data_IF_857812484142
#
_entry.id   IF_857812484142
#
_cell.length_a   1.000
_cell.length_b   1.000
_cell.length_c   1.000
_cell.angle_alpha   90.00
_cell.angle_beta   90.00
_cell.angle_gamma   90.00
#
_symmetry.space_group_name_H-M   'P 1'
#
loop_
_entity.id
_entity.type
_entity.pdbx_description
1 polymer ?
#
# COMPACT_ATOMS: atom_id res chain seq x y z
N UNK A 1 6.86 11.11 -20.77
CA UNK A 1 8.13 10.16 -21.26
C UNK A 1 7.33 8.76 -20.61
N UNK A 2 7.25 7.74 -21.29
CA UNK A 2 6.54 6.89 -21.28
C UNK A 2 7.74 5.77 -19.64
N UNK A 3 7.25 5.64 -18.74
CA UNK A 3 8.39 4.77 -17.99
C UNK A 3 8.48 3.85 -18.21
N UNK A 4 9.07 3.74 -18.58
CA UNK A 4 10.28 1.93 -19.72
C UNK A 4 9.71 1.00 -18.45
N UNK A 5 9.90 1.96 -16.93
CA UNK A 5 10.28 1.01 -16.25
C UNK A 5 9.28 0.98 -15.14
N UNK A 6 7.54 1.34 -15.43
CA UNK A 6 6.31 1.16 -14.67
C UNK A 6 6.29 -0.25 -13.68
N UNK A 7 6.47 -1.37 -14.36
CA UNK A 7 6.14 -2.61 -14.11
C UNK A 7 7.19 -2.69 -12.75
N UNK A 8 8.63 -2.35 -13.45
CA UNK A 8 9.38 -2.17 -11.81
C UNK A 8 9.05 -1.32 -10.53
N UNK A 9 8.61 -0.17 -11.20
CA UNK A 9 8.23 0.65 -9.67
C UNK A 9 6.31 0.17 -9.10
N UNK A 10 6.21 -0.46 -9.68
CA UNK A 10 4.95 -1.45 -9.07
C UNK A 10 5.43 -2.58 -8.31
N UNK A 11 6.26 -2.96 -8.78
CA UNK A 11 6.60 -4.42 -8.11
C UNK A 11 7.78 -3.55 -6.82
N UNK A 12 8.30 -2.73 -6.83
CA UNK A 12 9.22 -2.09 -5.82
C UNK A 12 7.94 -1.57 -4.50
N UNK A 13 7.31 -0.95 -5.00
CA UNK A 13 5.99 -0.47 -4.27
C UNK A 13 5.69 -1.84 -3.63
N UNK A 14 4.87 -2.42 -4.07
CA UNK A 14 4.42 -3.80 -3.74
C UNK A 14 5.37 -4.86 -2.42
N UNK A 15 6.98 -4.68 -3.14
CA UNK A 15 7.76 -5.36 -2.20
C UNK A 15 8.03 -4.80 -0.88
N UNK A 16 8.07 -3.03 -1.08
CA UNK A 16 8.09 -2.32 0.26
C UNK A 16 6.43 -2.44 1.21
N UNK A 17 5.85 -2.66 0.67
CA UNK A 17 4.26 -2.84 1.33
C UNK A 17 4.43 -4.30 1.86
N UNK A 18 4.73 -5.48 1.35
CA UNK A 18 5.02 -6.75 1.91
C UNK A 18 6.11 -6.64 3.33
N UNK A 19 6.93 -5.88 3.05
CA UNK A 19 8.43 -5.67 3.74
C UNK A 19 7.66 -4.98 4.79
N UNK A 20 7.09 -3.63 5.04
CA UNK A 20 6.71 -3.22 6.26
C UNK A 20 5.14 -4.11 7.06
N UNK A 21 4.29 -4.62 5.92
CA UNK A 21 3.01 -4.95 6.79
C UNK A 21 3.86 -6.48 7.24
N UNK A 22 4.69 -7.26 6.89
CA UNK A 22 5.66 -8.45 7.56
C UNK A 22 6.59 -8.02 8.90
N UNK A 23 6.64 -7.17 8.62
CA UNK A 23 7.44 -6.36 9.95
C UNK A 23 6.35 -6.36 11.28
N UNK A 24 5.32 -5.67 10.63
CA UNK A 24 4.02 -5.08 11.57
C UNK A 24 3.74 -6.58 12.03
N UNK A 25 3.82 -7.58 11.75
CA UNK A 25 3.39 -9.16 11.87
C UNK A 25 3.76 -9.77 12.86
N UNK A 26 5.18 -9.12 12.55
CA UNK A 26 6.41 -9.54 13.97
C UNK A 26 6.13 -9.42 15.05
N UNK A 27 6.03 -7.46 14.78
CA UNK A 27 6.34 -6.39 16.38
C UNK A 27 5.03 -6.37 16.78
N UNK A 28 3.55 -6.79 16.50
CA UNK A 28 2.57 -7.10 17.76
C UNK A 28 1.41 -7.22 16.54
N UNK A 29 1.80 -7.49 15.62
CA UNK A 29 0.34 -7.65 14.56
C UNK A 29 0.17 -6.05 13.48
N UNK A 30 -0.38 -6.65 12.25
CA UNK A 30 -0.72 -5.62 11.27
C UNK A 30 -1.67 -4.83 12.06
N UNK A 31 -1.70 -3.19 11.66
CA UNK A 31 -2.49 -2.39 12.29
C UNK A 31 -3.70 -2.09 11.11
N UNK A 32 -4.74 -1.58 12.15
CA UNK A 32 -5.91 -1.26 11.84
C UNK A 32 -6.08 -0.12 12.44
N UNK A 33 -6.67 0.78 11.17
CA UNK A 33 -7.04 2.29 12.05
C UNK A 33 -8.28 2.17 11.95
N UNK A 34 -8.78 2.64 12.59
CA UNK A 34 -10.01 3.66 13.22
C UNK A 34 -10.67 4.63 12.49
N UNK A 35 -11.75 5.30 11.91
CA UNK A 35 -11.98 6.58 11.66
C UNK A 35 -12.33 7.53 13.19
N UNK A 36 -11.78 8.36 12.77
CA UNK A 36 -12.08 9.33 14.16
C UNK A 36 -11.42 8.81 15.59
N UNK A 37 -10.39 7.72 15.63
CA UNK A 37 -9.87 6.66 16.73
C UNK A 37 -10.67 5.99 17.46
N UNK A 38 -11.88 5.87 16.74
CA UNK A 38 -12.94 5.12 17.57
C UNK A 38 -12.89 3.78 16.91
N UNK A 39 -13.13 2.85 17.68
CA UNK A 39 -12.85 1.36 17.34
C UNK A 39 -14.19 0.78 17.29
N UNK A 40 -15.52 1.53 17.74
CA UNK A 40 -17.05 1.06 16.70
C UNK A 40 -16.93 1.67 15.52
N UNK A 41 -16.29 2.39 14.88
CA UNK A 41 -16.63 2.05 13.92
C UNK A 41 -15.70 1.25 12.29
N UNK A 42 -16.05 1.02 11.42
CA UNK A 42 -15.06 0.13 10.45
C UNK A 42 -13.48 0.53 10.39
N UNK A 43 -13.24 -0.68 10.97
CA UNK A 43 -11.99 -0.36 10.96
C UNK A 43 -10.98 -0.95 9.34
N UNK A 44 -10.09 0.06 9.39
CA UNK A 44 -9.25 -0.16 7.84
C UNK A 44 -7.78 -0.38 8.43
N UNK A 45 -7.42 -2.12 7.92
CA UNK A 45 -6.00 -3.09 8.23
C UNK A 45 -5.15 -1.95 7.37
N UNK A 46 -3.96 -2.23 7.53
CA UNK A 46 -2.61 -2.11 6.95
C UNK A 46 -2.49 -3.40 5.94
N UNK A 47 -3.24 -4.40 5.83
CA UNK A 47 -3.54 -5.82 4.66
C UNK A 47 -3.70 -4.97 3.45
N UNK A 48 -4.95 -4.08 3.66
CA UNK A 48 -5.19 -3.37 2.59
C UNK A 48 -4.08 -2.92 1.42
N UNK A 49 -2.80 -2.46 2.28
CA UNK A 49 -2.02 -1.75 1.24
C UNK A 49 -1.01 -3.11 0.68
N UNK A 50 -0.96 -3.86 0.52
CA UNK A 50 -0.76 -5.19 -0.51
C UNK A 50 -0.92 -5.04 -1.74
N UNK A 51 -2.48 -4.82 -1.99
CA UNK A 51 -3.48 -4.15 -2.70
C UNK A 51 -2.97 -2.24 -3.73
N UNK A 52 -3.66 -1.70 -2.30
CA UNK A 52 -3.66 -0.55 -2.38
C UNK A 52 -2.22 0.28 -2.92
N UNK A 53 -1.21 0.04 -2.64
CA UNK A 53 0.27 0.81 -2.77
C UNK A 53 0.53 0.41 -4.24
N UNK A 54 0.43 -1.05 -4.55
CA UNK A 54 0.55 -1.01 -6.36
C UNK A 54 -0.29 -0.55 -7.41
N UNK A 55 -1.72 -0.99 -6.86
CA UNK A 55 -2.62 -0.38 -7.84
C UNK A 55 -2.40 1.67 -7.70
N UNK A 56 -1.95 2.21 -6.38
CA UNK A 56 -2.07 3.65 -6.63
C UNK A 56 -0.90 4.20 -7.39
N UNK A 57 0.36 3.16 -7.28
CA UNK A 57 1.61 3.33 -7.95
C UNK A 57 1.22 3.13 -9.61
N UNK A 58 0.61 2.46 -9.69
CA UNK A 58 0.10 1.88 -11.30
C UNK A 58 -0.87 3.59 -11.80
N UNK A 59 -1.81 3.24 -10.84
CA UNK A 59 -2.92 4.72 -11.47
C UNK A 59 -1.77 6.09 -11.34
N UNK A 60 -1.20 6.29 -10.43
CA UNK A 60 -0.35 7.75 -10.29
C UNK A 60 0.85 7.74 -11.82
N UNK A 61 1.45 6.74 -12.02
CA UNK A 61 2.15 6.15 -13.30
C UNK A 61 1.39 7.05 -14.57
N UNK A 62 -0.25 6.61 -14.47
CA UNK A 62 -0.83 6.74 -15.78
C UNK A 62 -1.01 7.86 -15.55
N UNK A 63 -1.36 8.66 -14.57
CA UNK A 63 -1.28 10.47 -14.78
C UNK A 63 -0.52 11.12 -14.75
N UNK A 64 0.41 10.94 -14.75
CA UNK A 64 2.00 11.63 -14.41
C UNK A 64 2.14 11.15 -16.47
N UNK A 65 2.02 10.13 -16.75
CA UNK A 65 2.52 10.30 -18.36
C UNK A 65 1.05 11.37 -19.04
N UNK A 66 0.09 11.51 -18.45
CA UNK A 66 -0.71 12.28 -19.17
C UNK A 66 -0.27 13.85 -19.34
#
# INVERSE_FOLDING_TARGET
>A
MVVRNKPMLVFAAAILAALLIFWEYLNGGVVTHYPLADADNPGTSNWWGLLTFPLLTWAALIIAEK
#
